data_IF_184472055553
#
_entry.id   IF_184472055553
#
_cell.length_a   1.000
_cell.length_b   1.000
_cell.length_c   1.000
_cell.angle_alpha   90.00
_cell.angle_beta   90.00
_cell.angle_gamma   90.00
#
_symmetry.space_group_name_H-M   'P 1'
#
loop_
_entity.id
_entity.type
_entity.pdbx_description
1 polymer ?
#
# COMPACT_ATOMS: atom_id res chain seq x y z
N UNK A 1 35.92 30.90 19.82
CA UNK A 1 35.75 30.11 20.91
C UNK A 1 34.16 29.81 20.56
N UNK A 2 33.38 28.83 20.87
CA UNK A 2 32.52 27.80 20.56
C UNK A 2 31.76 28.26 19.19
N UNK A 3 31.61 27.54 18.28
CA UNK A 3 31.17 26.00 18.76
C UNK A 3 30.20 25.78 18.22
N UNK A 4 29.83 25.25 16.79
CA UNK A 4 28.52 25.05 16.11
C UNK A 4 28.73 23.74 15.21
N UNK A 5 28.07 22.48 15.73
CA UNK A 5 28.09 21.25 15.21
C UNK A 5 27.48 21.36 13.99
N UNK A 6 28.09 20.78 13.17
CA UNK A 6 28.02 20.92 11.77
C UNK A 6 27.23 19.08 11.77
N UNK A 7 25.89 18.90 11.95
CA UNK A 7 25.34 17.27 11.92
C UNK A 7 25.89 16.59 10.22
N UNK A 8 27.04 16.04 10.78
CA UNK A 8 27.44 15.29 9.02
C UNK A 8 26.66 13.87 9.03
N UNK A 9 25.60 13.81 8.49
CA UNK A 9 24.62 12.60 8.39
C UNK A 9 25.45 11.47 7.67
N UNK A 10 26.53 11.08 8.57
CA UNK A 10 26.91 9.77 8.24
C UNK A 10 26.23 8.72 7.80
N UNK A 11 25.91 8.45 6.82
CA UNK A 11 24.74 6.87 6.71
C UNK A 11 25.71 5.98 6.77
N UNK A 12 25.54 5.30 7.65
CA UNK A 12 25.70 4.09 8.78
C UNK A 12 25.95 2.80 7.92
N UNK A 13 26.46 3.02 6.84
CA UNK A 13 26.61 1.50 5.69
C UNK A 13 26.52 -0.12 6.40
N UNK A 14 26.46 0.05 7.99
CA UNK A 14 26.40 -1.00 9.00
C UNK A 14 25.06 -1.22 9.05
N UNK A 15 24.31 -0.52 9.19
CA UNK A 15 22.53 -0.17 9.31
C UNK A 15 21.96 -1.08 7.35
N UNK A 16 22.76 -0.62 6.81
CA UNK A 16 22.55 -1.16 5.20
C UNK A 16 23.01 -2.69 5.26
N UNK A 17 24.21 -2.79 5.92
CA UNK A 17 24.90 -4.05 5.72
C UNK A 17 23.86 -5.27 6.85
N UNK A 18 23.40 -4.77 7.31
CA UNK A 18 22.77 -5.77 8.28
C UNK A 18 21.23 -5.99 8.08
N UNK A 19 20.33 -5.20 7.24
CA UNK A 19 19.23 -5.49 6.28
C UNK A 19 19.75 -6.36 4.92
N UNK A 20 20.72 -5.79 4.49
CA UNK A 20 21.40 -7.06 3.73
C UNK A 20 21.19 -8.57 3.90
N UNK A 21 22.05 -9.04 5.19
CA UNK A 21 21.76 -9.92 5.60
C UNK A 21 20.30 -10.58 6.17
N UNK A 22 19.11 -10.28 5.86
CA UNK A 22 17.97 -10.63 6.43
C UNK A 22 17.73 -11.56 5.32
N UNK A 23 16.85 -12.91 6.13
CA UNK A 23 16.59 -14.15 4.62
C UNK A 23 15.56 -13.92 3.48
N UNK A 24 15.36 -12.35 3.88
CA UNK A 24 14.11 -11.84 2.62
C UNK A 24 14.88 -11.24 1.59
N UNK A 25 16.36 -10.99 1.45
CA UNK A 25 16.54 -10.10 0.28
C UNK A 25 17.89 -10.47 -0.39
N UNK A 26 18.24 -12.10 -0.82
CA UNK A 26 18.96 -12.58 -1.66
C UNK A 26 19.01 -13.55 -2.02
N UNK A 27 18.66 -13.84 -3.84
CA UNK A 27 19.06 -15.34 -4.42
C UNK A 27 20.05 -15.72 -4.07
N UNK A 28 21.37 -15.21 -2.94
CA UNK A 28 22.29 -15.54 -3.45
C UNK A 28 22.88 -16.83 -2.23
N UNK A 29 22.05 -16.84 -1.46
CA UNK A 29 22.22 -18.58 -0.27
C UNK A 29 22.47 -19.33 -0.63
N UNK A 30 21.83 -19.55 -2.46
CA UNK A 30 21.71 -20.74 -2.87
C UNK A 30 23.46 -21.77 -2.87
N UNK A 31 24.31 -20.99 -2.66
CA UNK A 31 25.75 -22.19 -2.40
C UNK A 31 25.94 -22.40 -0.73
N UNK A 32 25.22 -21.88 -0.03
CA UNK A 32 25.52 -22.20 0.91
C UNK A 32 24.75 -23.84 1.39
N UNK A 33 23.68 -24.04 0.80
CA UNK A 33 22.65 -24.94 1.30
C UNK A 33 23.12 -26.39 0.28
N UNK A 34 24.32 -26.35 -0.51
CA UNK A 34 25.10 -27.33 -1.34
C UNK A 34 26.10 -28.13 -0.51
N UNK A 35 26.41 -27.21 0.49
CA UNK A 35 27.94 -27.91 1.52
C UNK A 35 26.99 -28.42 2.44
N UNK A 36 25.83 -28.59 2.98
CA UNK A 36 24.90 -28.98 4.17
C UNK A 36 24.23 -30.42 3.56
N UNK A 37 23.87 -30.09 2.11
CA UNK A 37 23.09 -31.41 1.15
C UNK A 37 24.51 -32.09 1.41
N UNK A 38 25.36 -32.26 0.98
CA UNK A 38 26.71 -33.01 1.03
C UNK A 38 27.03 -33.78 2.22
N UNK A 39 27.09 -32.85 3.04
CA UNK A 39 27.73 -33.39 4.74
C UNK A 39 26.47 -34.55 4.82
N UNK A 40 25.17 -33.95 4.99
CA UNK A 40 24.08 -35.36 4.86
C UNK A 40 24.10 -36.40 4.45
N UNK A 41 24.60 -36.45 3.02
CA UNK A 41 24.84 -37.48 1.88
C UNK A 41 25.67 -38.38 2.34
N UNK A 42 27.25 -37.73 2.73
CA UNK A 42 28.10 -38.52 2.73
C UNK A 42 28.38 -38.88 4.69
N UNK A 43 26.93 -38.28 5.52
CA UNK A 43 26.68 -39.41 6.75
C UNK A 43 25.93 -40.62 6.52
N UNK A 44 25.50 -40.60 5.10
CA UNK A 44 24.06 -41.57 5.40
C UNK A 44 24.42 -42.78 4.42
N UNK A 45 26.31 -42.68 4.38
CA UNK A 45 26.67 -43.99 4.13
C UNK A 45 27.26 -45.26 4.87
N UNK A 46 26.50 -46.06 5.48
CA UNK A 46 26.39 -46.88 6.15
C UNK A 46 25.24 -47.74 6.15
N UNK A 47 24.63 -48.50 5.95
CA UNK A 47 23.75 -49.99 6.52
C UNK A 47 22.46 -50.08 5.58
N UNK A 48 22.24 -50.87 4.80
CA UNK A 48 20.63 -51.76 4.67
C UNK A 48 20.00 -51.15 4.05
N UNK A 49 19.70 -50.51 2.87
CA UNK A 49 18.24 -50.70 1.96
C UNK A 49 18.56 -51.35 0.45
N UNK A 50 19.42 -52.06 0.47
CA UNK A 50 19.14 -52.87 -0.71
C UNK A 50 18.11 -53.97 -1.26
N UNK A 51 16.82 -53.29 0.06
CA UNK A 51 15.72 -54.15 -0.15
C UNK A 51 14.56 -53.60 0.11
N UNK A 52 14.17 -52.50 -0.82
CA UNK A 52 12.03 -52.32 -1.17
C UNK A 52 11.94 -50.93 -1.99
N UNK A 53 11.23 -51.83 -2.92
CA UNK A 53 10.49 -51.16 -4.35
C UNK A 53 11.17 -50.61 -4.71
N UNK A 54 11.07 -50.69 -6.09
CA UNK A 54 9.93 -50.09 -7.14
C UNK A 54 9.23 -48.80 -7.23
N UNK A 55 9.54 -47.59 -7.19
CA UNK A 55 9.66 -47.09 -8.44
C UNK A 55 10.23 -45.87 -8.52
N UNK A 56 10.95 -45.20 -9.70
CA UNK A 56 11.82 -43.81 -9.46
C UNK A 56 11.27 -42.75 -8.75
N UNK A 57 11.65 -41.58 -8.06
CA UNK A 57 10.75 -40.78 -7.34
C UNK A 57 10.23 -40.07 -8.55
N UNK A 58 9.07 -38.96 -9.15
CA UNK A 58 8.73 -38.65 -9.80
C UNK A 58 9.26 -36.88 -9.46
N UNK A 59 10.60 -37.13 -9.62
CA UNK A 59 10.86 -35.54 -10.13
C UNK A 59 10.03 -34.82 -10.96
N UNK A 60 9.48 -35.18 -11.84
CA UNK A 60 8.80 -34.34 -12.41
C UNK A 60 7.42 -33.84 -11.64
N UNK A 61 6.92 -34.54 -10.55
CA UNK A 61 5.99 -33.79 -9.96
C UNK A 61 6.76 -32.79 -8.64
N UNK A 62 8.36 -33.14 -8.18
CA UNK A 62 8.44 -31.97 -7.63
C UNK A 62 8.96 -31.04 -7.63
N UNK A 63 9.22 -31.05 -9.36
CA UNK A 63 9.75 -29.39 -9.96
C UNK A 63 8.47 -28.83 -10.05
N UNK A 64 7.35 -29.85 -10.52
CA UNK A 64 6.45 -29.03 -11.15
C UNK A 64 5.30 -28.20 -9.57
N UNK A 65 5.48 -28.62 -8.61
CA UNK A 65 5.10 -28.58 -7.44
C UNK A 65 6.16 -27.02 -6.89
N UNK A 66 7.23 -27.12 -6.92
CA UNK A 66 7.97 -25.90 -6.80
C UNK A 66 8.07 -24.73 -7.66
N UNK A 67 7.66 -25.13 -9.29
CA UNK A 67 7.25 -24.11 -9.85
C UNK A 67 5.74 -24.11 -9.63
N UNK A 68 5.27 -24.38 -9.42
CA UNK A 68 3.75 -24.11 -8.99
C UNK A 68 3.54 -23.03 -7.93
N UNK A 69 4.79 -23.31 -6.68
CA UNK A 69 4.47 -22.79 -5.98
C UNK A 69 5.12 -21.32 -6.07
N UNK A 70 6.52 -21.10 -7.01
CA UNK A 70 6.93 -20.43 -7.13
C UNK A 70 5.97 -19.19 -8.31
N UNK A 71 5.07 -19.99 -9.03
CA UNK A 71 4.33 -19.36 -9.97
C UNK A 71 3.07 -19.35 -8.84
N UNK A 72 2.73 -18.99 -7.93
CA UNK A 72 1.85 -18.40 -6.87
C UNK A 72 1.45 -16.96 -7.64
N UNK A 73 0.42 -16.21 -7.81
CA UNK A 73 0.09 -15.04 -8.15
C UNK A 73 0.69 -13.92 -7.57
N UNK A 74 1.58 -14.10 -6.17
CA UNK A 74 2.28 -13.00 -5.62
C UNK A 74 3.37 -12.67 -6.33
N UNK A 75 4.42 -13.95 -6.95
CA UNK A 75 5.28 -13.63 -7.88
C UNK A 75 4.81 -12.64 -8.62
N UNK A 76 4.28 -12.97 -9.59
CA UNK A 76 4.08 -12.47 -10.88
C UNK A 76 3.92 -11.06 -10.43
N UNK A 77 3.25 -10.74 -9.30
CA UNK A 77 2.89 -9.29 -8.60
C UNK A 77 4.46 -8.41 -8.38
N UNK A 78 5.34 -9.25 -7.76
CA UNK A 78 6.61 -8.96 -7.55
C UNK A 78 7.40 -8.49 -8.69
N UNK A 79 7.19 -9.50 -9.75
CA UNK A 79 7.80 -8.91 -10.77
C UNK A 79 7.25 -7.99 -12.03
N UNK A 80 6.04 -7.62 -11.45
CA UNK A 80 5.60 -6.85 -12.50
C UNK A 80 5.74 -5.40 -11.58
N UNK A 81 5.33 -5.22 -10.48
CA UNK A 81 6.12 -4.04 -9.93
C UNK A 81 7.67 -3.84 -9.99
N UNK A 82 8.87 -5.01 -9.95
CA UNK A 82 9.83 -4.67 -10.49
C UNK A 82 9.84 -3.95 -12.00
N UNK A 83 9.18 -4.35 -12.72
CA UNK A 83 9.18 -4.04 -14.05
C UNK A 83 8.58 -2.35 -14.15
N UNK A 84 7.62 -2.09 -13.34
CA UNK A 84 7.03 -0.72 -13.60
C UNK A 84 8.44 -0.58 -12.43
N UNK A 85 9.07 -0.17 -11.23
CA UNK A 85 10.17 0.57 -11.07
C UNK A 85 11.02 0.54 -11.91
N UNK A 86 11.54 -0.39 -12.73
CA UNK A 86 12.45 -0.18 -14.37
C UNK A 86 12.22 0.62 -14.72
N UNK A 87 10.75 0.75 -15.65
CA UNK A 87 10.47 1.92 -16.32
C UNK A 87 10.90 2.96 -16.22
N UNK A 88 9.89 3.28 -14.40
CA UNK A 88 9.67 4.69 -13.75
C UNK A 88 11.07 5.23 -13.48
N UNK A 89 12.62 4.24 -13.40
CA UNK A 89 14.12 4.85 -13.38
C UNK A 89 14.54 5.29 -14.90
N UNK A 90 13.83 4.31 -16.01
CA UNK A 90 14.21 4.70 -17.32
C UNK A 90 14.04 5.87 -17.63
N UNK A 91 12.25 6.44 -17.25
CA UNK A 91 11.50 7.78 -17.27
C UNK A 91 12.06 9.14 -16.45
N UNK A 92 12.43 8.56 -15.39
CA UNK A 92 13.21 9.53 -14.61
C UNK A 92 14.48 10.30 -15.64
N UNK A 93 15.11 8.79 -15.99
CA UNK A 93 16.76 9.59 -16.52
C UNK A 93 16.77 10.33 -17.77
N UNK A 94 15.18 9.57 -18.64
CA UNK A 94 15.19 10.56 -19.83
C UNK A 94 14.38 12.10 -19.71
N UNK A 95 13.70 12.55 -18.27
CA UNK A 95 13.13 13.48 -18.24
C UNK A 95 14.07 14.64 -17.26
N UNK A 96 15.15 14.56 -17.17
CA UNK A 96 16.08 14.70 -16.32
C UNK A 96 16.37 16.12 -16.96
N UNK A 97 15.59 17.56 -17.11
CA UNK A 97 16.52 18.29 -17.41
C UNK A 97 17.39 18.79 -15.99
N UNK A 98 19.09 18.78 -16.31
CA UNK A 98 19.82 20.00 -15.69
C UNK A 98 18.82 20.77 -14.87
N UNK A 99 19.21 20.53 -13.29
CA UNK A 99 18.77 22.12 -12.70
C UNK A 99 19.88 23.26 -12.93
N UNK A 100 19.54 23.82 -14.02
CA UNK A 100 20.28 25.10 -13.93
C UNK A 100 20.58 26.03 -12.82
N UNK A 101 21.57 25.86 -12.31
CA UNK A 101 22.10 27.01 -11.46
C UNK A 101 21.88 28.54 -12.37
N UNK A 102 20.68 29.36 -11.56
CA UNK A 102 20.10 30.43 -12.72
C UNK A 102 21.85 31.18 -12.75
N UNK A 103 21.61 31.55 -13.84
CA UNK A 103 23.08 32.69 -14.18
C UNK A 103 22.47 33.36 -15.52
N UNK A 104 22.58 34.75 -14.81
CA UNK A 104 21.99 35.80 -15.87
C UNK A 104 22.56 35.93 -16.92
N UNK A 105 23.79 36.02 -16.86
CA UNK A 105 24.45 36.58 -18.21
C UNK A 105 24.71 35.20 -19.36
N UNK A 106 25.21 34.11 -18.90
CA UNK A 106 24.71 32.87 -19.48
C UNK A 106 23.41 32.57 -20.27
N UNK A 107 22.06 32.76 -19.16
CA UNK A 107 21.28 32.97 -20.14
C UNK A 107 20.70 34.34 -21.12
N UNK A 108 21.50 35.11 -20.98
CA UNK A 108 21.56 36.24 -21.99
C UNK A 108 22.55 35.75 -22.96
N UNK A 109 23.22 34.75 -22.92
CA UNK A 109 24.31 35.09 -23.99
C UNK A 109 25.54 35.33 -23.79
N UNK A 110 25.66 36.42 -22.93
CA UNK A 110 26.65 37.39 -22.70
C UNK A 110 28.00 37.04 -21.47
N UNK A 111 29.35 37.15 -21.65
CA UNK A 111 30.28 36.97 -21.32
C UNK A 111 29.94 37.72 -19.18
N UNK A 112 30.27 36.97 -17.78
CA UNK A 112 30.08 37.68 -17.08
C UNK A 112 31.09 39.02 -16.91
N UNK A 113 30.08 39.97 -16.37
CA UNK A 113 30.67 41.43 -16.65
C UNK A 113 30.31 42.15 -17.49
N UNK A 114 29.82 41.57 -18.67
CA UNK A 114 29.43 42.59 -19.66
C UNK A 114 28.70 43.66 -19.10
N UNK A 115 28.52 44.96 -20.47
CA UNK A 115 28.18 46.43 -20.07
C UNK A 115 26.69 46.49 -20.61
N UNK A 116 25.38 47.22 -19.34
CA UNK A 116 24.52 47.62 -19.81
C UNK A 116 23.91 48.02 -21.23
N UNK A 117 24.68 48.12 -21.86
CA UNK A 117 24.65 48.54 -23.47
C UNK A 117 24.08 47.19 -24.01
N UNK A 118 25.34 46.11 -23.87
CA UNK A 118 25.14 44.79 -24.34
C UNK A 118 23.79 44.10 -23.44
N UNK A 119 24.03 44.38 -22.55
CA UNK A 119 23.03 43.74 -21.77
C UNK A 119 21.27 44.30 -22.48
N UNK A 120 20.84 45.06 -22.61
CA UNK A 120 20.55 45.51 -23.23
C UNK A 120 19.98 45.31 -24.63
N UNK A 121 21.08 45.23 -25.34
CA UNK A 121 20.80 44.92 -27.05
C UNK A 121 20.49 43.13 -26.60
N UNK A 122 21.56 42.20 -26.04
CA UNK A 122 21.05 41.30 -25.95
C UNK A 122 19.36 40.51 -25.45
N UNK A 123 19.08 41.51 -24.44
CA UNK A 123 17.20 41.59 -24.26
C UNK A 123 16.44 41.88 -25.39
N UNK A 124 16.85 43.00 -25.90
CA UNK A 124 16.16 42.93 -27.05
C UNK A 124 16.09 42.07 -28.00
N UNK A 125 17.23 41.38 -28.76
CA UNK A 125 17.59 40.38 -29.77
C UNK A 125 16.56 39.01 -28.97
N UNK A 126 16.34 38.97 -28.06
CA UNK A 126 15.76 37.62 -27.43
C UNK A 126 14.68 38.03 -27.20
N UNK A 127 13.79 39.16 -26.96
CA UNK A 127 12.96 39.17 -26.69
C UNK A 127 12.18 38.87 -27.87
N UNK A 128 12.48 39.70 -28.61
CA UNK A 128 11.70 39.24 -30.39
C UNK A 128 11.92 37.98 -30.64
N UNK A 129 12.77 36.80 -30.85
CA UNK A 129 12.55 35.56 -30.56
C UNK A 129 11.29 35.12 -30.19
N UNK A 130 11.58 35.15 -28.69
CA UNK A 130 10.76 34.43 -28.18
C UNK A 130 9.28 34.72 -27.76
N UNK A 131 8.91 36.14 -28.39
CA UNK A 131 7.77 36.87 -27.88
C UNK A 131 6.42 36.34 -28.46
N UNK A 132 5.32 36.07 -27.73
CA UNK A 132 4.23 35.24 -28.00
C UNK A 132 3.79 35.33 -29.39
N UNK A 133 3.46 36.89 -30.10
CA UNK A 133 3.59 36.66 -31.42
C UNK A 133 3.87 36.53 -32.42
N UNK A 134 5.24 36.43 -32.11
CA UNK A 134 6.26 35.73 -33.30
C UNK A 134 6.69 34.42 -33.45
N UNK A 135 6.62 33.87 -32.05
CA UNK A 135 6.53 32.27 -31.81
C UNK A 135 5.23 31.96 -31.36
N UNK A 136 4.65 30.60 -32.02
CA UNK A 136 3.43 30.31 -31.67
C UNK A 136 3.91 29.05 -30.33
N UNK A 137 4.82 28.85 -29.70
CA UNK A 137 5.11 28.01 -29.06
C UNK A 137 5.30 28.26 -27.72
N UNK A 138 4.05 27.57 -27.03
CA UNK A 138 3.77 27.89 -25.72
C UNK A 138 5.41 27.47 -24.69
N UNK A 139 6.12 26.74 -25.42
CA UNK A 139 7.11 26.30 -24.32
C UNK A 139 8.33 28.08 -24.37
N UNK A 140 8.21 28.33 -25.57
CA UNK A 140 8.90 29.65 -25.97
C UNK A 140 8.87 30.87 -25.04
N UNK A 141 7.36 30.86 -24.73
CA UNK A 141 6.90 32.03 -24.34
C UNK A 141 7.12 31.78 -22.59
N UNK A 142 7.00 30.58 -21.71
CA UNK A 142 7.30 30.29 -20.50
C UNK A 142 9.12 30.57 -20.48
N UNK A 143 9.83 30.05 -21.16
CA UNK A 143 11.06 29.97 -20.80
C UNK A 143 11.51 32.34 -21.42
N UNK A 144 10.87 32.56 -22.06
CA UNK A 144 11.12 34.31 -22.40
C UNK A 144 10.68 35.08 -20.99
N UNK A 145 9.53 34.54 -20.16
CA UNK A 145 9.20 34.93 -18.85
C UNK A 145 10.03 34.57 -17.74
N UNK A 146 10.43 33.16 -17.75
CA UNK A 146 11.10 32.77 -16.92
C UNK A 146 12.37 33.06 -16.37
N UNK A 147 13.20 32.54 -17.68
CA UNK A 147 14.90 33.23 -17.94
C UNK A 147 14.89 34.14 -18.24
N UNK A 148 14.70 34.78 -19.46
CA UNK A 148 15.05 35.93 -20.20
C UNK A 148 14.48 37.17 -19.12
N UNK A 149 13.46 37.46 -19.34
CA UNK A 149 12.81 38.79 -18.27
C UNK A 149 13.36 38.52 -16.82
N UNK A 150 13.87 37.39 -16.58
CA UNK A 150 13.98 37.44 -15.05
C UNK A 150 15.49 37.56 -14.98
N UNK A 151 16.27 37.33 -15.91
CA UNK A 151 18.00 37.66 -15.99
C UNK A 151 17.95 39.28 -16.09
N UNK A 152 16.86 39.71 -17.39
CA UNK A 152 17.52 41.06 -17.25
C UNK A 152 17.56 41.98 -16.24
N UNK A 153 15.89 41.56 -15.31
CA UNK A 153 15.44 42.46 -14.31
C UNK A 153 16.71 42.02 -12.98
N UNK A 154 17.35 40.82 -13.05
CA UNK A 154 18.67 40.93 -12.30
C UNK A 154 19.77 41.36 -12.06
N UNK A 155 20.02 41.54 -13.67
CA UNK A 155 21.23 42.72 -13.84
C UNK A 155 20.75 44.42 -13.69
N UNK A 156 19.79 44.38 -14.25
CA UNK A 156 19.38 45.78 -14.54
C UNK A 156 18.92 46.99 -12.93
N UNK A 157 18.07 45.87 -12.32
CA UNK A 157 17.66 46.51 -11.19
C UNK A 157 17.78 46.32 -9.99
N UNK A 158 18.60 47.27 -9.00
CA UNK A 158 19.60 47.36 -8.04
C UNK A 158 18.83 46.19 -7.27
N UNK A 159 17.64 46.42 -6.76
CA UNK A 159 16.95 45.55 -5.50
C UNK A 159 17.07 43.96 -6.25
N UNK A 160 16.33 43.82 -7.25
CA UNK A 160 16.73 42.20 -8.32
C UNK A 160 17.72 41.77 -7.77
N UNK A 161 19.20 42.96 -7.85
CA UNK A 161 20.64 42.30 -7.57
C UNK A 161 21.30 42.01 -6.66
N UNK A 162 20.76 43.01 -5.87
CA UNK A 162 21.05 42.71 -4.26
C UNK A 162 20.35 41.10 -3.90
N UNK A 163 18.89 41.26 -4.21
CA UNK A 163 18.86 39.56 -4.16
C UNK A 163 19.30 38.82 -4.98
N UNK A 164 19.78 38.78 -5.95
CA UNK A 164 20.49 37.78 -6.69
C UNK A 164 21.99 37.47 -5.60
N UNK A 165 22.95 38.81 -5.76
CA UNK A 165 23.84 38.19 -4.46
C UNK A 165 23.69 37.47 -3.41
N UNK A 166 22.24 38.01 -2.83
CA UNK A 166 22.40 37.15 -1.13
C UNK A 166 21.69 35.91 -1.61
N UNK A 167 20.82 35.41 -2.22
CA UNK A 167 19.96 34.47 -2.48
C UNK A 167 20.63 33.57 -3.76
N UNK A 168 21.23 34.23 -4.68
CA UNK A 168 21.03 33.14 -6.23
C UNK A 168 19.78 33.59 -7.19
N UNK A 169 18.84 34.50 -6.78
CA UNK A 169 17.63 34.15 -7.41
C UNK A 169 17.38 35.92 -7.34
N UNK A 170 16.93 36.21 -8.35
CA UNK A 170 16.28 37.53 -8.60
C UNK A 170 15.23 37.67 -7.91
N UNK A 171 14.11 36.76 -7.95
CA UNK A 171 12.62 37.28 -6.49
C UNK A 171 13.19 36.82 -5.24
N UNK A 172 14.67 37.41 -4.69
CA UNK A 172 15.12 37.20 -3.36
C UNK A 172 15.00 35.49 -2.74
N UNK A 173 14.47 35.66 -1.45
CA UNK A 173 14.13 34.46 -1.02
C UNK A 173 13.17 33.84 -0.97
N UNK A 174 13.67 32.55 -1.89
CA UNK A 174 12.84 31.82 -2.07
C UNK A 174 11.69 30.82 -1.08
N UNK A 175 10.41 31.37 -0.91
CA UNK A 175 9.96 30.18 -0.15
C UNK A 175 10.32 28.97 -0.28
N UNK A 176 10.24 28.05 0.92
CA UNK A 176 10.08 26.50 0.70
C UNK A 176 9.21 26.41 -0.36
N UNK A 177 9.01 26.25 -1.62
CA UNK A 177 7.36 25.53 -1.78
C UNK A 177 7.32 24.44 -1.91
N UNK A 178 6.78 24.20 -0.99
CA UNK A 178 6.12 22.36 -0.51
C UNK A 178 5.14 22.02 -1.75
N UNK A 179 5.88 21.34 -2.63
CA UNK A 179 5.30 20.62 -3.72
C UNK A 179 4.68 19.40 -3.91
N UNK A 180 3.49 19.03 -3.95
CA UNK A 180 2.76 17.81 -3.42
C UNK A 180 3.09 16.69 -5.06
N UNK A 181 4.47 16.00 -4.51
CA UNK A 181 4.73 15.15 -5.92
C UNK A 181 3.56 14.46 -6.89
N UNK A 182 2.57 14.74 -6.73
CA UNK A 182 1.35 14.33 -7.54
C UNK A 182 1.32 15.42 -9.20
N UNK A 183 1.02 14.17 -9.96
CA UNK A 183 1.03 14.93 -11.29
C UNK A 183 -0.24 15.74 -11.42
N UNK A 184 -0.50 16.85 -12.13
CA UNK A 184 -1.05 18.31 -11.87
C UNK A 184 -2.51 17.74 -12.97
N UNK A 185 -2.51 16.56 -13.51
CA UNK A 185 -3.35 16.21 -13.84
C UNK A 185 -4.35 15.64 -13.33
N UNK A 186 -4.18 14.94 -12.07
CA UNK A 186 -5.41 14.51 -11.02
C UNK A 186 -5.41 15.87 -10.07
N UNK A 187 -4.83 17.10 -10.14
CA UNK A 187 -5.22 17.77 -8.76
C UNK A 187 -5.51 19.07 -9.95
N UNK A 188 -5.65 19.06 -10.82
CA UNK A 188 -6.53 20.54 -11.89
C UNK A 188 -8.06 20.16 -11.55
N UNK A 189 -8.48 20.81 -11.10
CA UNK A 189 -10.24 21.32 -10.85
C UNK A 189 -11.06 21.51 -11.82
N UNK A 190 -10.63 21.93 -12.83
CA UNK A 190 -10.95 22.93 -14.20
C UNK A 190 -11.65 21.70 -15.33
N UNK A 191 -12.13 20.59 -14.68
CA UNK A 191 -12.80 19.93 -15.11
C UNK A 191 -13.07 18.64 -15.92
N UNK A 192 -11.53 18.62 -16.20
CA UNK A 192 -10.55 16.87 -16.75
C UNK A 192 -10.88 16.04 -15.55
N UNK A 193 -10.42 16.51 -14.86
CA UNK A 193 -9.68 15.48 -13.87
C UNK A 193 -10.59 15.08 -12.63
N UNK A 194 -11.35 16.68 -11.98
CA UNK A 194 -12.57 16.56 -11.07
C UNK A 194 -13.56 15.31 -11.46
N UNK A 195 -13.53 14.81 -12.27
CA UNK A 195 -14.61 13.53 -12.14
C UNK A 195 -13.81 12.19 -11.57
N UNK A 196 -12.57 11.96 -11.81
CA UNK A 196 -12.15 10.88 -11.23
C UNK A 196 -11.88 10.79 -9.95
N UNK A 197 -11.50 12.29 -9.20
CA UNK A 197 -11.43 12.30 -7.66
C UNK A 197 -12.85 12.55 -7.39
N UNK A 198 -14.07 12.80 -7.92
CA UNK A 198 -15.47 12.79 -7.57
C UNK A 198 -16.06 10.85 -7.82
N UNK A 199 -15.49 10.61 -9.31
CA UNK A 199 -15.90 8.88 -8.71
C UNK A 199 -15.33 8.05 -7.30
N UNK A 200 -14.01 8.74 -7.18
CA UNK A 200 -13.43 7.91 -5.99
C UNK A 200 -14.45 8.55 -4.94
N UNK A 201 -14.29 9.65 -4.42
CA UNK A 201 -15.09 10.46 -3.31
C UNK A 201 -16.52 9.35 -3.55
N UNK A 202 -17.19 9.11 -4.54
CA UNK A 202 -18.69 8.59 -4.39
C UNK A 202 -18.40 7.21 -4.55
N UNK A 203 -17.17 6.36 -4.80
CA UNK A 203 -17.02 4.95 -4.51
C UNK A 203 -16.81 4.75 -2.97
N UNK A 204 -15.70 5.56 -2.57
CA UNK A 204 -15.81 4.89 -0.68
C UNK A 204 -16.82 5.34 -0.35
N UNK A 205 -17.89 6.47 -0.27
CA UNK A 205 -18.72 7.17 0.28
C UNK A 205 -20.01 6.06 0.23
N UNK A 206 -20.23 5.42 -1.06
CA UNK A 206 -21.14 4.69 -1.28
C UNK A 206 -21.17 2.79 -1.42
N UNK A 207 -19.98 2.41 -1.44
CA UNK A 207 -19.81 1.27 -2.11
C UNK A 207 -19.03 0.70 -1.01
N UNK A 208 -18.36 1.25 -0.34
CA UNK A 208 -17.60 1.06 1.14
C UNK A 208 -18.55 0.39 2.45
N UNK A 209 -19.60 1.20 2.94
CA UNK A 209 -20.77 1.38 3.35
C UNK A 209 -21.70 0.21 3.10
N UNK A 210 -22.10 -0.01 2.03
CA UNK A 210 -22.78 -0.83 1.09
C UNK A 210 -22.05 -2.21 1.24
N UNK A 211 -20.68 -2.19 0.65
CA UNK A 211 -19.87 -4.28 0.71
C UNK A 211 -19.79 -4.40 2.46
N UNK A 212 -19.41 -3.54 3.18
CA UNK A 212 -19.25 -3.70 4.57
C UNK A 212 -20.72 -4.23 5.21
N UNK A 213 -21.60 -3.43 4.93
CA UNK A 213 -23.34 -3.71 5.00
C UNK A 213 -23.61 -5.09 4.79
N UNK A 214 -22.82 -5.36 3.41
CA UNK A 214 -23.63 -6.33 3.03
C UNK A 214 -22.73 -7.75 2.99
N UNK A 215 -21.70 -7.36 3.37
CA UNK A 215 -20.48 -8.50 4.03
C UNK A 215 -20.79 -8.32 5.64
N UNK A 216 -21.55 -7.54 6.38
CA UNK A 216 -21.84 -8.05 7.77
C UNK A 216 -22.96 -8.23 8.02
N UNK A 217 -23.94 -8.08 7.25
CA UNK A 217 -25.50 -9.12 7.15
C UNK A 217 -24.96 -10.25 6.72
N UNK A 218 -24.34 -10.86 5.66
CA UNK A 218 -24.08 -11.90 5.26
C UNK A 218 -23.34 -12.98 6.21
N UNK A 219 -22.82 -12.20 6.66
CA UNK A 219 -21.82 -12.71 8.16
C UNK A 219 -23.09 -13.11 9.25
N UNK A 220 -23.59 -11.93 9.54
CA UNK A 220 -23.97 -12.62 11.08
C UNK A 220 -25.65 -13.36 10.92
N UNK A 221 -26.22 -12.82 9.86
CA UNK A 221 -27.42 -14.00 9.28
C UNK A 221 -26.88 -15.59 9.33
N UNK A 222 -25.82 -15.63 9.12
CA UNK A 222 -25.53 -17.19 9.48
C UNK A 222 -25.23 -18.12 10.60
N UNK A 223 -24.75 -17.31 11.61
CA UNK A 223 -24.51 -17.80 12.81
C UNK A 223 -25.88 -17.21 14.11
N UNK A 224 -26.04 -18.20 14.93
CA UNK A 224 -27.22 -17.72 16.06
C UNK A 224 -26.22 -17.02 17.35
N UNK A 225 -27.28 -16.58 17.94
CA UNK A 225 -26.00 -15.85 19.29
C UNK A 225 -25.52 -16.88 20.03
N UNK A 226 -25.09 -18.29 19.83
CA UNK A 226 -24.42 -19.55 20.59
C UNK A 226 -23.83 -20.02 19.63
N UNK A 227 -23.66 -18.96 18.38
CA UNK A 227 -22.23 -19.40 17.19
C UNK A 227 -22.72 -20.62 16.63
N UNK A 228 -23.92 -21.10 16.80
CA UNK A 228 -24.28 -22.34 15.14
C UNK A 228 -24.70 -21.72 14.54
N UNK A 229 -24.79 -22.33 13.61
CA UNK A 229 -24.99 -22.08 12.13
C UNK A 229 -26.50 -21.95 11.91
N UNK A 230 -27.02 -21.47 11.41
CA UNK A 230 -28.90 -21.78 11.22
C UNK A 230 -29.57 -23.00 10.41
N UNK A 231 -28.36 -23.20 9.29
CA UNK A 231 -28.83 -24.40 8.89
C UNK A 231 -29.00 -26.11 9.67
N UNK A 232 -27.92 -25.80 10.74
CA UNK A 232 -27.65 -26.68 11.21
C UNK A 232 -28.21 -26.68 12.30
N UNK A 233 -29.05 -26.09 12.99
CA UNK A 233 -30.30 -26.00 13.51
C UNK A 233 -32.29 -26.16 13.13
N UNK A 234 -31.81 -26.18 12.06
CA UNK A 234 -32.86 -26.24 11.44
C UNK A 234 -32.68 -27.79 10.88
N UNK A 235 -31.67 -28.73 11.12
CA UNK A 235 -31.32 -29.73 10.68
C UNK A 235 -31.60 -30.73 11.88
N UNK A 236 -31.15 -29.73 13.21
CA UNK A 236 -31.16 -30.37 14.46
C UNK A 236 -32.71 -30.28 14.81
N UNK A 237 -33.87 -29.63 14.70
CA UNK A 237 -34.95 -29.48 14.99
C UNK A 237 -35.74 -30.37 14.21
N UNK A 238 -35.29 -30.99 12.97
CA UNK A 238 -35.97 -32.25 12.39
C UNK A 238 -35.67 -33.45 12.77
N UNK A 239 -34.73 -33.36 13.04
CA UNK A 239 -34.11 -34.72 13.19
C UNK A 239 -34.01 -35.18 14.69
N UNK A 240 -34.66 -34.33 15.42
CA UNK A 240 -34.97 -34.21 17.28
C UNK A 240 -36.51 -35.33 17.09
N UNK A 241 -36.24 -36.13 17.93
CA UNK A 241 -37.52 -37.16 17.98
C UNK A 241 -38.67 -36.37 18.54
N UNK A 242 -39.97 -36.60 18.61
CA UNK A 242 -41.17 -35.58 19.77
C UNK A 242 -40.73 -36.12 21.25
N UNK A 243 -40.67 -37.13 21.19
CA UNK A 243 -40.45 -37.64 22.49
C UNK A 243 -39.06 -36.95 23.46
N UNK A 244 -38.27 -36.44 22.91
CA UNK A 244 -36.99 -35.79 23.77
C UNK A 244 -37.33 -34.02 23.56
N UNK A 245 -38.09 -33.90 22.79
CA UNK A 245 -38.68 -32.25 22.51
C UNK A 245 -38.62 -31.75 23.99
N UNK A 246 -37.84 -30.68 24.94
CA UNK A 246 -37.63 -30.45 25.85
C UNK A 246 -39.20 -29.38 26.53
N UNK A 247 -40.20 -29.19 25.43
CA UNK A 247 -41.44 -29.02 25.81
C UNK A 247 -42.57 -30.36 26.27
N UNK A 248 -42.05 -31.11 25.56
CA UNK A 248 -42.43 -32.61 25.72
C UNK A 248 -42.37 -33.52 26.98
N UNK A 249 -41.35 -33.16 27.37
CA UNK A 249 -40.75 -33.94 28.79
C UNK A 249 -41.48 -32.44 29.86
N UNK A 250 -40.56 -31.49 29.97
CA UNK A 250 -41.34 -30.60 30.77
C UNK A 250 -42.86 -30.63 31.06
N UNK A 251 -43.79 -30.94 30.02
CA UNK A 251 -45.35 -30.63 30.06
C UNK A 251 -45.62 -32.19 30.48
N UNK A 252 -44.80 -33.42 30.46
CA UNK A 252 -45.02 -34.65 30.68
C UNK A 252 -45.07 -35.16 32.40
N UNK A 253 -43.49 -34.54 32.71
CA UNK A 253 -42.81 -35.00 33.85
C UNK A 253 -44.00 -34.09 35.10
N UNK A 254 -44.48 -32.19 34.39
CA UNK A 254 -45.22 -31.45 35.22
C UNK A 254 -46.72 -32.29 35.20
N UNK A 255 -47.30 -32.93 34.51
CA UNK A 255 -48.58 -33.58 34.88
C UNK A 255 -48.28 -34.99 35.51
N UNK A 256 -47.44 -35.07 35.08
CA UNK A 256 -46.61 -36.69 36.17
C UNK A 256 -46.49 -36.40 37.62
N UNK A 257 -45.77 -35.05 38.08
CA UNK A 257 -45.64 -34.48 39.24
C UNK A 257 -47.39 -34.29 39.74
N UNK A 258 -48.35 -33.35 38.94
CA UNK A 258 -49.69 -33.42 39.36
C UNK A 258 -50.44 -34.27 39.66
N UNK A 259 -50.42 -35.21 39.36
CA UNK A 259 -51.26 -36.69 39.26
C UNK A 259 -50.81 -37.00 40.93
N UNK A 260 -49.37 -37.22 40.86
CA UNK A 260 -49.01 -37.84 42.42
C UNK A 260 -49.77 -36.61 42.97
N UNK A 261 -49.51 -35.36 43.50
CA UNK A 261 -49.81 -34.32 44.35
C UNK A 261 -51.26 -34.53 44.31
N UNK A 262 -52.28 -34.53 43.65
CA UNK A 262 -53.68 -35.35 43.30
C UNK A 262 -53.58 -36.30 44.49
N UNK A 263 -53.23 -37.82 44.01
CA UNK A 263 -53.13 -38.72 44.85
C UNK A 263 -53.07 -38.93 46.24
N UNK A 264 -52.08 -37.76 46.90
CA UNK A 264 -51.56 -37.48 48.03
C UNK A 264 -52.62 -36.64 48.46
N UNK A 265 -53.35 -35.72 47.86
CA UNK A 265 -54.45 -35.05 48.62
C UNK A 265 -55.45 -35.83 49.15
N UNK A 266 -55.97 -36.78 47.67
CA UNK A 266 -57.21 -38.09 48.10
C UNK A 266 -57.02 -38.99 48.96
N UNK A 267 -55.50 -39.63 48.94
CA UNK A 267 -55.10 -40.24 50.58
C UNK A 267 -54.72 -39.74 51.65
N UNK A 268 -54.24 -38.38 51.60
CA UNK A 268 -54.57 -37.36 53.15
C UNK A 268 -56.06 -37.43 53.36
N UNK A 269 -56.67 -37.03 52.66
CA UNK A 269 -58.13 -36.73 52.78
C UNK A 269 -59.40 -38.39 53.14
N UNK A 270 -58.26 -39.25 53.17
CA UNK A 270 -58.95 -40.84 53.51
C UNK A 270 -58.59 -40.98 54.72
N UNK A 271 -57.20 -41.13 54.90
CA UNK A 271 -56.78 -41.27 56.45
C UNK A 271 -57.16 -40.18 56.93
N UNK A 272 -57.57 -38.96 57.17
CA UNK A 272 -57.98 -38.07 57.90
C UNK A 272 -59.35 -38.46 58.31
N UNK A 273 -60.06 -39.42 57.77
CA UNK A 273 -61.68 -39.52 57.92
C UNK A 273 -61.34 -40.78 58.38
N UNK A 274 -60.62 -41.47 58.31
CA UNK A 274 -60.35 -43.20 59.53
C UNK A 274 -59.56 -42.79 60.48
N UNK A 275 -58.76 -41.38 60.64
CA UNK A 275 -58.67 -41.55 62.07
C UNK A 275 -59.52 -40.23 63.07
N UNK A 276 -60.23 -40.04 62.35
CA UNK A 276 -61.73 -39.50 63.10
C UNK A 276 -63.19 -40.22 63.45
N UNK A 277 -62.66 -42.08 63.23
CA UNK A 277 -63.92 -42.67 63.82
C UNK A 277 -63.43 -43.72 64.62
#
# INVERSE_FOLDING_TARGET
>A
MKGLGIFSFTFDWSVVASFLQSPLVSPFFAIGAKERIQQVINRAGDKDISDLCTDPPDIDSLVANIIANVTTCGNFSLVLLWVIVGFLVYYIKNMSREIQVFEPFSILGLESGATDHEIKKAYRRLSIQYYPDKNPDPAAHQYFVESISKAYQALTDPISHENFEKYGHPDGRQGFQMGIALPQFILNIDGSSGGILLLWIVVICILLPLVLAAVYLSRSAKYTRNYVKNDTLGAYFHMMKPSLAPRYLIWKNFIRAMTFMMYLDVGWGAFSRSLLE
#
